data_IF_164907442191
#
_entry.id   IF_164907442191
#
_cell.length_a   1.000
_cell.length_b   1.000
_cell.length_c   1.000
_cell.angle_alpha   90.00
_cell.angle_beta   90.00
_cell.angle_gamma   90.00
#
_symmetry.space_group_name_H-M   'P 1'
#
loop_
_entity.id
_entity.type
_entity.pdbx_description
1 polymer ?
#
# COMPACT_ATOMS: atom_id res chain seq x y z
N UNK A 1 40.57 10.80 46.37
CA UNK A 1 39.46 11.69 45.53
C UNK A 1 39.43 11.45 44.26
N UNK A 2 38.42 10.83 43.63
CA UNK A 2 37.86 10.80 42.62
C UNK A 2 38.28 11.60 41.06
N UNK A 3 38.32 11.49 40.20
CA UNK A 3 37.42 11.01 39.03
C UNK A 3 38.00 10.17 38.19
N UNK A 4 37.05 9.15 37.83
CA UNK A 4 36.94 8.65 36.53
C UNK A 4 36.36 9.40 35.63
N UNK A 5 37.13 9.18 34.10
CA UNK A 5 36.67 9.54 33.19
C UNK A 5 36.36 8.34 32.51
N UNK A 6 35.51 7.61 32.17
CA UNK A 6 34.68 7.13 30.96
C UNK A 6 34.58 7.73 30.11
N UNK A 7 35.18 7.78 29.02
CA UNK A 7 35.10 7.87 27.67
C UNK A 7 33.82 7.29 27.18
N UNK A 8 32.59 7.80 26.99
CA UNK A 8 31.40 7.21 26.57
C UNK A 8 31.96 7.24 25.62
N UNK A 9 31.34 6.14 24.43
CA UNK A 9 31.64 6.00 23.17
C UNK A 9 30.05 7.03 22.69
N UNK A 10 29.89 8.02 22.18
CA UNK A 10 28.82 8.75 21.34
C UNK A 10 29.18 8.25 19.56
N UNK A 11 28.91 7.03 19.74
CA UNK A 11 28.69 6.82 17.84
C UNK A 11 27.60 7.65 17.77
N UNK A 12 27.49 8.97 17.38
CA UNK A 12 26.75 9.46 16.12
C UNK A 12 26.80 8.09 15.37
N UNK A 13 25.23 7.44 15.10
CA UNK A 13 24.95 6.66 14.38
C UNK A 13 23.99 8.25 13.13
N UNK A 14 25.28 9.03 12.35
CA UNK A 14 24.44 9.69 11.40
C UNK A 14 23.42 8.79 11.14
N UNK A 15 22.22 9.15 11.34
CA UNK A 15 20.52 8.39 11.13
C UNK A 15 20.90 8.26 9.23
N UNK A 16 21.38 7.10 9.02
CA UNK A 16 21.14 6.90 7.40
C UNK A 16 19.87 6.93 7.17
N UNK A 17 19.29 7.61 6.38
CA UNK A 17 18.12 7.74 6.24
C UNK A 17 18.01 6.62 5.20
N UNK A 18 16.60 6.23 5.42
CA UNK A 18 16.51 5.05 4.45
C UNK A 18 16.53 4.68 3.26
N UNK A 19 17.49 4.25 2.79
CA UNK A 19 17.61 3.93 1.15
C UNK A 19 16.60 3.93 0.60
N UNK A 20 16.40 4.63 -0.83
CA UNK A 20 15.61 4.16 -1.44
C UNK A 20 15.72 2.56 -2.06
N UNK A 21 14.21 2.52 -2.09
CA UNK A 21 14.09 1.13 -3.11
C UNK A 21 14.98 0.88 -3.91
N UNK A 22 15.81 -0.44 -4.26
CA UNK A 22 16.63 -0.93 -5.24
C UNK A 22 16.27 -0.61 -6.13
N UNK A 23 14.76 -0.66 -7.06
CA UNK A 23 14.48 -0.98 -8.04
C UNK A 23 13.61 0.67 -8.70
N UNK A 24 13.78 0.95 -9.73
CA UNK A 24 12.86 1.91 -10.52
C UNK A 24 13.26 3.43 -9.23
N UNK A 25 13.43 4.52 -10.15
CA UNK A 25 13.93 6.21 -9.79
C UNK A 25 13.04 7.18 -10.46
N UNK A 26 11.66 7.30 -10.88
CA UNK A 26 11.87 8.03 -11.49
C UNK A 26 10.51 9.43 -11.24
N UNK A 27 10.87 10.32 -11.79
CA UNK A 27 9.53 11.38 -11.49
C UNK A 27 8.24 11.54 -12.82
N UNK A 28 7.13 12.12 -12.37
CA UNK A 28 6.05 12.06 -13.19
C UNK A 28 5.05 13.01 -12.66
N UNK A 29 4.15 13.82 -13.23
CA UNK A 29 3.32 14.77 -13.31
C UNK A 29 1.92 13.96 -12.72
N UNK A 30 1.44 14.08 -11.59
CA UNK A 30 -0.21 13.25 -11.38
C UNK A 30 -0.75 13.98 -10.84
N UNK A 31 -1.70 14.14 -11.05
CA UNK A 31 -2.98 15.38 -10.72
C UNK A 31 -2.52 16.95 -10.62
N UNK A 32 -1.66 17.52 -11.18
CA UNK A 32 -1.24 18.50 -10.88
C UNK A 32 -0.15 18.68 -10.01
N UNK A 33 0.70 17.43 -9.87
CA UNK A 33 1.81 17.28 -8.44
C UNK A 33 2.78 16.53 -9.03
N UNK A 34 4.20 17.04 -8.91
CA UNK A 34 5.06 15.86 -9.17
C UNK A 34 5.79 15.18 -8.38
N UNK A 35 5.94 13.81 -8.74
CA UNK A 35 5.95 12.76 -7.78
C UNK A 35 7.56 12.41 -7.96
N UNK A 36 7.98 12.03 -7.00
CA UNK A 36 9.46 11.15 -7.01
C UNK A 36 9.37 9.55 -6.71
N UNK A 37 9.08 9.10 -7.66
CA UNK A 37 8.66 7.36 -7.20
C UNK A 37 9.69 6.22 -7.35
N UNK A 38 9.91 5.66 -6.48
CA UNK A 38 10.37 4.26 -6.37
C UNK A 38 9.59 2.69 -5.82
N UNK A 39 10.44 1.60 -7.01
CA UNK A 39 9.74 0.71 -5.89
C UNK A 39 9.69 -0.53 -7.21
N UNK A 40 8.60 -0.36 -8.39
CA UNK A 40 8.86 -1.07 -9.41
C UNK A 40 10.16 -1.02 -10.52
N UNK A 41 11.04 -2.56 -11.27
CA UNK A 41 11.92 -2.53 -11.64
C UNK A 41 10.97 -2.12 -13.12
N UNK A 42 10.00 -2.30 -13.60
CA UNK A 42 9.59 -2.02 -14.77
C UNK A 42 8.80 -0.22 -14.51
N UNK A 43 9.18 0.38 -14.89
CA UNK A 43 9.23 1.93 -15.09
C UNK A 43 7.57 2.16 -15.94
N UNK A 44 6.89 3.17 -15.55
CA UNK A 44 5.42 3.08 -16.24
C UNK A 44 5.10 4.97 -15.51
N UNK A 45 3.92 5.23 -15.99
CA UNK A 45 3.38 6.74 -15.66
C UNK A 45 2.32 5.92 -14.90
N UNK A 46 1.29 6.79 -13.92
CA UNK A 46 0.74 6.37 -13.36
C UNK A 46 -0.73 5.93 -14.16
N UNK A 47 -0.79 6.30 -15.17
CA UNK A 47 -1.99 6.71 -16.57
C UNK A 47 -1.75 5.20 -16.74
N UNK A 48 -0.42 4.80 -17.12
CA UNK A 48 -0.22 3.86 -18.13
C UNK A 48 -0.31 2.46 -16.91
N UNK A 49 -0.12 2.79 -15.77
CA UNK A 49 -0.24 1.33 -14.51
C UNK A 49 -1.73 1.27 -14.95
N UNK A 50 -2.61 2.64 -14.38
CA UNK A 50 -3.56 2.78 -14.16
C UNK A 50 -4.77 1.57 -15.35
N UNK A 51 -3.94 2.38 -16.46
CA UNK A 51 -4.64 1.49 -17.84
C UNK A 51 -4.73 0.00 -18.02
N UNK A 52 -3.47 -0.55 -17.50
CA UNK A 52 -2.76 -1.83 -17.69
C UNK A 52 -3.98 -2.50 -16.51
N UNK A 53 -4.23 -1.92 -15.51
CA UNK A 53 -4.95 -2.94 -14.64
C UNK A 53 -5.99 -2.83 -14.87
N UNK A 54 -6.70 -1.64 -15.22
CA UNK A 54 -8.08 -1.43 -15.58
C UNK A 54 -8.61 -2.58 -16.70
N UNK A 55 -7.81 -2.77 -17.99
CA UNK A 55 -8.04 -3.58 -18.92
C UNK A 55 -7.89 -4.94 -18.08
N UNK A 56 -6.82 -5.24 -17.58
CA UNK A 56 -6.83 -6.47 -16.79
C UNK A 56 -8.36 -7.42 -16.52
N UNK A 57 -8.60 -5.97 -15.10
CA UNK A 57 -9.74 -6.74 -14.83
C UNK A 57 -11.05 -6.62 -15.45
N UNK A 58 -10.79 -5.53 -16.50
CA UNK A 58 -12.32 -5.24 -17.36
C UNK A 58 -12.72 -6.68 -18.23
N UNK A 59 -11.32 -6.98 -18.68
CA UNK A 59 -11.09 -8.52 -19.62
C UNK A 59 -11.67 -9.50 -18.60
N UNK A 60 -10.91 -9.80 -17.03
CA UNK A 60 -11.67 -10.39 -16.28
C UNK A 60 -12.88 -10.88 -16.23
N UNK A 61 -13.69 -9.64 -16.03
CA UNK A 61 -14.90 -9.66 -15.74
C UNK A 61 -15.58 -9.62 -16.66
N UNK A 62 -15.54 -9.15 -18.20
CA UNK A 62 -15.84 -9.65 -19.31
C UNK A 62 -15.88 -11.61 -19.16
N UNK A 63 -14.67 -12.09 -19.05
CA UNK A 63 -14.82 -13.48 -19.24
C UNK A 63 -15.72 -14.21 -18.15
N UNK A 64 -15.85 -13.62 -16.82
CA UNK A 64 -16.69 -14.30 -16.14
C UNK A 64 -18.50 -13.84 -16.26
N UNK A 65 -18.57 -12.66 -16.70
CA UNK A 65 -20.04 -12.71 -17.23
C UNK A 65 -20.24 -12.54 -18.95
N UNK A 66 -19.56 -13.30 -19.41
CA UNK A 66 -20.20 -13.90 -20.68
C UNK A 66 -19.98 -12.43 -21.41
N UNK A 67 -19.33 -11.07 -21.52
CA UNK A 67 -19.73 -9.63 -22.28
C UNK A 67 -18.55 -9.58 -23.05
N UNK A 68 -18.56 -9.40 -23.92
CA UNK A 68 -17.53 -9.11 -25.31
C UNK A 68 -17.47 -7.54 -25.44
N UNK A 69 -17.21 -6.49 -24.52
CA UNK A 69 -17.53 -4.91 -24.22
C UNK A 69 -15.93 -4.93 -24.32
N UNK A 70 -15.42 -4.05 -25.46
CA UNK A 70 -14.15 -3.78 -25.39
C UNK A 70 -13.76 -2.49 -23.86
N UNK A 71 -12.61 -2.45 -23.19
CA UNK A 71 -12.39 -1.66 -22.39
C UNK A 71 -11.72 -0.74 -22.71
N UNK A 72 -12.33 0.48 -22.03
CA UNK A 72 -11.75 2.18 -22.43
C UNK A 72 -10.66 2.29 -22.67
N UNK A 73 -10.16 2.91 -23.39
CA UNK A 73 -8.75 3.66 -24.24
C UNK A 73 -8.14 4.50 -22.96
N UNK A 74 -8.78 5.20 -22.45
CA UNK A 74 -8.48 6.10 -21.62
C UNK A 74 -8.44 5.53 -20.24
N UNK A 75 -7.95 6.36 -19.43
CA UNK A 75 -7.15 5.49 -17.95
C UNK A 75 -8.11 6.05 -17.53
N UNK A 76 -8.47 7.19 -17.42
CA UNK A 76 -9.73 8.15 -16.44
C UNK A 76 -11.12 7.16 -16.68
N UNK A 77 -11.50 7.33 -18.09
CA UNK A 77 -13.22 6.75 -18.55
C UNK A 77 -12.90 5.12 -18.28
N UNK A 78 -11.51 4.35 -18.00
CA UNK A 78 -11.60 3.02 -17.93
C UNK A 78 -12.31 2.55 -16.50
N UNK A 79 -11.15 3.43 -15.45
CA UNK A 79 -11.73 3.65 -14.24
C UNK A 79 -12.53 4.05 -13.38
N UNK A 80 -13.67 4.70 -14.39
CA UNK A 80 -15.05 5.35 -13.93
C UNK A 80 -16.34 4.30 -14.35
N UNK A 81 -16.05 3.77 -15.27
CA UNK A 81 -16.92 2.83 -16.39
C UNK A 81 -16.25 1.57 -14.97
N UNK A 82 -15.29 0.94 -14.78
CA UNK A 82 -15.37 -0.33 -13.89
C UNK A 82 -15.53 0.20 -12.76
N UNK A 83 -15.48 0.85 -12.07
CA UNK A 83 -15.97 1.54 -10.86
C UNK A 83 -17.81 1.09 -10.95
N UNK A 84 -17.73 1.91 -11.89
CA UNK A 84 -19.77 1.38 -12.09
C UNK A 84 -19.89 -0.26 -11.75
N UNK A 85 -19.27 -0.83 -12.82
CA UNK A 85 -19.32 -2.04 -13.09
C UNK A 85 -19.44 -2.94 -11.62
N UNK A 86 -18.40 -2.88 -11.10
CA UNK A 86 -18.14 -3.13 -9.51
C UNK A 86 -18.78 -3.12 -8.61
N UNK A 87 -19.16 -1.90 -8.92
CA UNK A 87 -20.63 -1.15 -7.86
C UNK A 87 -21.75 -2.12 -7.94
N UNK A 88 -22.18 -2.28 -9.29
CA UNK A 88 -23.38 -3.43 -9.71
C UNK A 88 -22.58 -4.78 -9.55
N UNK A 89 -21.87 -5.40 -9.46
CA UNK A 89 -21.42 -6.72 -9.28
C UNK A 89 -21.74 -6.84 -7.50
N UNK A 90 -21.31 -5.65 -6.82
CA UNK A 90 -21.04 -6.03 -5.18
C UNK A 90 -20.07 -6.99 -4.82
N UNK A 91 -20.01 -6.75 -3.32
CA UNK A 91 -19.22 -7.05 -2.36
C UNK A 91 -19.61 -9.16 -2.71
N UNK A 92 -21.04 -9.89 -2.65
CA UNK A 92 -21.23 -10.86 -2.48
C UNK A 92 -21.03 -11.37 -4.11
N UNK A 93 -21.55 -10.42 -4.81
CA UNK A 93 -21.06 -10.69 -6.42
C UNK A 93 -19.96 -11.83 -6.58
N UNK A 94 -18.87 -10.88 -6.35
CA UNK A 94 -16.97 -10.45 -6.14
C UNK A 94 -16.77 -12.24 -6.10
N UNK A 95 -17.32 -12.24 -4.36
CA UNK A 95 -17.34 -13.24 -3.36
C UNK A 95 -17.79 -15.05 -4.51
N UNK A 96 -18.62 -14.85 -5.08
CA UNK A 96 -19.51 -15.66 -5.72
C UNK A 96 -18.26 -16.10 -6.89
N UNK A 97 -18.20 -14.85 -7.79
CA UNK A 97 -17.57 -15.13 -8.96
C UNK A 97 -16.57 -15.38 -9.27
N UNK A 98 -15.65 -15.01 -7.99
CA UNK A 98 -14.05 -15.38 -7.93
C UNK A 98 -14.28 -16.36 -6.68
N UNK A 99 -15.23 -17.36 -6.53
CA UNK A 99 -14.82 -18.44 -5.42
C UNK A 99 -13.71 -19.53 -5.59
N UNK A 100 -13.43 -20.17 -6.89
CA UNK A 100 -12.77 -20.53 -7.64
C UNK A 100 -11.02 -19.88 -6.89
N UNK A 101 -10.92 -18.42 -7.77
CA UNK A 101 -9.88 -18.12 -7.67
C UNK A 101 -8.91 -18.01 -5.99
N UNK A 102 -10.20 -17.47 -5.53
CA UNK A 102 -10.00 -17.42 -3.78
C UNK A 102 -9.19 -18.54 -3.34
N UNK A 103 -9.76 -19.86 -3.90
CA UNK A 103 -9.43 -21.01 -3.11
C UNK A 103 -8.05 -21.33 -3.62
N UNK A 104 -8.04 -20.89 -5.23
CA UNK A 104 -6.52 -21.39 -5.50
C UNK A 104 -5.69 -20.24 -4.61
N UNK A 105 -5.86 -19.19 -4.28
CA UNK A 105 -5.07 -18.23 -4.10
C UNK A 105 -4.64 -18.81 -2.54
N UNK A 106 -5.71 -19.70 -2.24
CA UNK A 106 -5.51 -19.99 -0.61
C UNK A 106 -4.31 -21.17 -0.72
N UNK A 107 -4.84 -21.65 -1.73
CA UNK A 107 -3.31 -22.83 -1.85
C UNK A 107 -2.38 -21.96 -2.49
N UNK A 108 -2.29 -21.18 -3.12
CA UNK A 108 -0.63 -20.68 -3.72
C UNK A 108 -0.18 -20.05 -2.56
N UNK A 109 -1.11 -19.91 -1.25
CA UNK A 109 -0.14 -18.82 -0.15
C UNK A 109 0.06 -19.98 0.53
N UNK A 110 -0.58 -21.02 1.14
CA UNK A 110 -0.03 -22.24 1.37
C UNK A 110 1.62 -22.56 1.14
N UNK A 111 1.20 -22.72 -0.47
CA UNK A 111 3.02 -22.99 -0.76
C UNK A 111 3.75 -22.49 -0.77
N UNK A 112 3.68 -21.26 -0.82
CA UNK A 112 4.95 -20.22 -0.48
C UNK A 112 5.22 -20.29 0.57
N UNK A 113 4.26 -20.34 1.82
CA UNK A 113 4.87 -20.45 3.53
C UNK A 113 5.12 -21.82 3.85
N UNK A 114 5.11 -23.13 3.27
CA UNK A 114 5.58 -24.18 3.32
C UNK A 114 6.77 -24.71 2.49
N UNK A 115 7.02 -23.70 1.72
CA UNK A 115 8.55 -23.57 1.37
C UNK A 115 9.22 -22.69 1.40
N UNK A 116 9.01 -22.12 2.73
CA UNK A 116 9.78 -20.46 3.14
C UNK A 116 10.10 -21.25 4.21
N UNK A 117 11.11 -20.26 5.19
CA UNK A 117 11.81 -20.42 6.44
C UNK A 117 11.03 -19.38 6.86
N UNK A 118 9.99 -19.32 7.17
CA UNK A 118 8.46 -18.23 7.77
C UNK A 118 9.44 -17.87 9.80
N UNK A 119 10.14 -18.64 10.03
CA UNK A 119 10.96 -18.40 11.67
C UNK A 119 12.47 -17.86 11.74
N UNK A 120 12.70 -17.60 10.56
CA UNK A 120 13.77 -16.64 9.98
C UNK A 120 14.03 -15.06 9.50
N UNK A 121 13.46 -14.42 10.23
CA UNK A 121 13.53 -12.86 9.86
C UNK A 121 14.03 -12.40 8.46
N UNK A 122 15.30 -12.89 8.43
CA UNK A 122 16.38 -12.53 7.18
C UNK A 122 16.34 -12.98 6.02
N UNK A 123 15.51 -14.33 5.79
CA UNK A 123 15.21 -15.09 4.50
C UNK A 123 13.90 -13.90 3.64
N UNK A 124 13.12 -13.17 4.71
CA UNK A 124 11.83 -13.30 4.27
C UNK A 124 11.87 -11.81 2.98
N UNK A 125 11.28 -11.78 1.80
CA UNK A 125 11.07 -10.93 0.61
C UNK A 125 10.45 -10.04 0.86
N UNK A 126 10.95 -8.35 0.33
CA UNK A 126 10.18 -7.52 0.82
C UNK A 126 9.71 -6.80 -0.74
N UNK A 127 8.78 -6.52 -0.59
CA UNK A 127 8.28 -5.42 -1.73
C UNK A 127 8.39 -3.95 -1.08
N UNK A 128 8.88 -3.49 -1.61
CA UNK A 128 9.55 -2.01 -0.99
C UNK A 128 9.38 -0.84 -1.98
N UNK A 129 8.65 -0.01 -2.01
CA UNK A 129 7.79 1.35 -2.85
C UNK A 129 7.62 2.52 -1.67
N UNK A 130 8.15 3.35 -2.92
CA UNK A 130 8.03 4.34 -2.23
C UNK A 130 7.66 5.91 -2.89
N UNK A 131 7.06 6.96 -2.37
CA UNK A 131 6.82 8.13 -3.24
C UNK A 131 7.31 9.41 -2.04
N UNK A 132 7.30 10.30 -3.04
CA UNK A 132 7.82 11.89 -1.98
C UNK A 132 6.68 12.49 -3.01
N UNK A 133 6.04 13.66 -2.43
CA UNK A 133 5.43 14.73 -3.43
C UNK A 133 5.54 16.21 -2.49
N UNK A 134 4.99 17.14 -3.12
CA UNK A 134 4.58 18.34 -2.33
C UNK A 134 3.08 18.36 -2.73
N UNK A 135 2.12 18.30 -1.73
CA UNK A 135 0.89 18.42 -1.31
C UNK A 135 0.48 19.11 -0.57
N UNK A 136 -0.48 20.21 -0.98
CA UNK A 136 -0.32 21.24 -0.10
C UNK A 136 -1.11 21.55 0.87
N UNK A 137 -2.28 20.58 1.38
CA UNK A 137 -3.00 20.35 2.09
C UNK A 137 -2.68 18.55 2.79
N UNK A 138 -2.05 18.49 2.52
CA UNK A 138 -1.45 17.16 2.66
C UNK A 138 0.23 16.83 4.14
N UNK A 139 -0.14 16.59 5.16
CA UNK A 139 1.45 16.68 6.11
C UNK A 139 0.82 14.93 6.45
N UNK A 140 2.25 14.26 6.60
CA UNK A 140 1.91 12.86 7.23
C UNK A 140 1.29 12.58 8.12
N UNK A 141 0.70 13.51 9.03
CA UNK A 141 -0.53 13.03 10.09
C UNK A 141 -1.66 13.47 9.37
N UNK A 142 -2.20 14.39 8.35
CA UNK A 142 -3.13 14.47 7.74
C UNK A 142 -3.50 13.17 6.72
N UNK A 143 -2.36 12.28 6.06
CA UNK A 143 -2.41 11.38 5.34
C UNK A 143 -2.67 9.91 6.34
N UNK A 144 -2.65 9.83 7.59
CA UNK A 144 -2.50 9.29 8.42
C UNK A 144 -3.97 9.05 8.85
N UNK A 145 -4.55 10.21 9.54
CA UNK A 145 -5.51 10.57 10.15
C UNK A 145 -6.77 10.14 8.83
N UNK A 146 -6.70 10.52 7.43
CA UNK A 146 -7.32 10.20 6.44
C UNK A 146 -7.48 8.86 6.10
N UNK A 147 -6.12 8.20 6.27
CA UNK A 147 -6.28 6.95 5.86
C UNK A 147 -6.62 6.09 6.77
N UNK A 148 -6.68 6.64 7.70
CA UNK A 148 -8.05 5.62 8.77
C UNK A 148 -9.17 5.79 8.59
N UNK A 149 -9.70 6.47 7.80
CA UNK A 149 -11.24 7.10 7.46
C UNK A 149 -11.70 6.06 6.67
N UNK A 150 -13.41 6.01 6.81
CA UNK A 150 -14.45 5.43 5.23
C UNK A 150 -13.64 5.90 4.24
N UNK A 151 -13.50 7.09 4.34
CA UNK A 151 -12.91 7.59 3.00
C UNK A 151 -11.81 7.02 2.26
N UNK A 152 -10.75 6.25 2.92
CA UNK A 152 -9.60 5.38 2.64
C UNK A 152 -10.13 4.32 1.55
N UNK A 153 -11.36 3.95 2.45
CA UNK A 153 -11.53 2.74 1.61
C UNK A 153 -13.06 3.08 0.20
N UNK A 154 -13.65 3.85 0.99
CA UNK A 154 -14.06 4.59 -0.50
C UNK A 154 -12.98 4.71 -1.60
N UNK A 155 -11.97 5.20 -1.09
CA UNK A 155 -10.89 5.39 -2.43
C UNK A 155 -10.19 4.35 -3.08
N UNK A 156 -9.89 3.33 -2.21
CA UNK A 156 -9.31 1.70 -2.57
C UNK A 156 -10.03 1.23 -3.60
N UNK A 157 -11.48 1.36 -3.33
CA UNK A 157 -12.36 0.59 -3.78
C UNK A 157 -12.67 1.11 -5.31
N UNK A 158 -12.17 2.30 -5.32
CA UNK A 158 -12.79 3.33 -6.72
C UNK A 158 -11.23 3.76 -7.61
N UNK A 159 -10.38 4.00 -6.81
CA UNK A 159 -9.53 4.42 -7.26
C UNK A 159 -8.52 3.00 -7.72
N UNK A 160 -8.39 2.47 -7.07
CA UNK A 160 -7.65 1.14 -7.86
C UNK A 160 -8.76 -0.76 -8.34
N UNK A 161 -8.11 -0.91 -9.41
CA UNK A 161 -8.92 -1.51 -10.36
C UNK A 161 -8.96 -2.90 -10.11
N UNK A 162 -7.94 -3.39 -9.50
CA UNK A 162 -7.30 -4.69 -8.60
C UNK A 162 -7.80 -4.46 -7.44
N UNK A 163 -8.75 -3.63 -6.43
CA UNK A 163 -9.57 -3.77 -5.54
C UNK A 163 -11.12 -4.29 -5.75
N UNK A 164 -11.18 -5.34 -5.47
CA UNK A 164 -12.99 -5.59 -5.68
C UNK A 164 -13.62 -5.32 -4.55
N UNK A 165 -12.99 -5.31 -3.37
CA UNK A 165 -13.66 -4.88 -1.64
C UNK A 165 -12.86 -4.18 -1.30
N UNK A 166 -12.99 -3.28 0.04
CA UNK A 166 -12.22 -3.27 1.04
C UNK A 166 -13.13 -2.48 2.14
N UNK A 167 -13.12 -3.19 3.07
CA UNK A 167 -13.95 -2.90 4.39
C UNK A 167 -13.42 -2.73 5.63
N UNK A 168 -13.45 -1.75 6.37
CA UNK A 168 -12.21 -1.22 7.70
C UNK A 168 -13.27 -0.95 8.58
N UNK A 169 -13.09 -1.91 10.38
CA UNK A 169 -13.59 -1.05 11.41
C UNK A 169 -12.99 0.05 11.67
N UNK A 170 -13.77 1.12 11.76
CA UNK A 170 -13.23 2.22 12.40
C UNK A 170 -13.62 2.55 14.19
N UNK A 171 -14.26 1.93 14.02
CA UNK A 171 -15.28 2.06 15.38
C UNK A 171 -14.28 1.60 16.35
N UNK A 172 -13.23 0.90 16.68
CA UNK A 172 -12.64 -0.13 17.74
C UNK A 172 -10.94 0.21 18.17
N UNK A 173 -10.71 1.55 16.99
CA UNK A 173 -9.60 1.70 17.05
C UNK A 173 -8.17 0.49 16.81
N UNK A 174 -8.65 -0.49 16.15
CA UNK A 174 -7.58 -1.97 16.07
C UNK A 174 -7.35 -2.01 14.27
N UNK A 175 -7.99 -0.81 13.65
CA UNK A 175 -7.05 -0.85 12.51
C UNK A 175 -7.84 -2.61 11.85
N UNK A 176 -8.96 -3.35 11.63
CA UNK A 176 -9.48 -4.09 10.80
C UNK A 176 -9.32 -3.41 9.62
N UNK A 177 -9.50 -4.35 8.68
CA UNK A 177 -10.18 -4.39 7.37
C UNK A 177 -10.20 -6.01 6.86
N UNK A 178 -11.05 -6.28 6.27
CA UNK A 178 -11.40 -7.05 4.89
C UNK A 178 -11.27 -6.58 3.75
N UNK A 179 -10.38 -7.13 3.01
CA UNK A 179 -9.96 -7.12 1.48
C UNK A 179 -10.69 -7.85 0.65
N UNK A 180 -10.70 -7.73 -0.77
CA UNK A 180 -10.66 -8.76 -2.02
C UNK A 180 -9.93 -7.76 -2.67
N UNK A 181 -8.75 -8.52 -3.19
CA UNK A 181 -8.03 -7.75 -4.38
C UNK A 181 -7.20 -8.11 -5.30
N UNK A 182 -6.72 -8.78 -6.09
CA UNK A 182 -6.14 -9.14 -6.92
C UNK A 182 -4.57 -9.00 -7.16
N UNK A 183 -3.18 -9.24 -7.48
CA UNK A 183 -2.41 -9.04 -8.01
C UNK A 183 -1.28 -10.02 -8.19
N UNK A 184 -0.48 -9.89 -9.27
CA UNK A 184 0.37 -10.86 -10.13
C UNK A 184 -0.67 -12.43 -10.40
N UNK A 185 -1.61 -12.04 -10.83
CA UNK A 185 -2.63 -12.98 -11.39
C UNK A 185 -3.08 -13.84 -10.19
N UNK A 186 -2.96 -13.64 -9.18
CA UNK A 186 -3.27 -14.22 -7.73
C UNK A 186 -4.61 -13.40 -6.91
N UNK A 187 -5.91 -13.54 -7.26
CA UNK A 187 -7.21 -13.03 -6.54
C UNK A 187 -7.30 -13.30 -5.19
N UNK A 188 -7.26 -12.67 -3.80
CA UNK A 188 -6.87 -13.30 -2.22
C UNK A 188 -7.63 -12.17 -1.81
N UNK A 189 -8.94 -13.04 -1.01
CA UNK A 189 -9.78 -12.40 0.39
C UNK A 189 -9.05 -12.54 1.68
N UNK A 190 -8.35 -11.54 2.01
CA UNK A 190 -8.26 -11.66 3.19
C UNK A 190 -8.23 -10.47 4.57
N UNK A 191 -7.83 -10.78 5.44
CA UNK A 191 -7.73 -9.81 6.65
C UNK A 191 -6.66 -9.22 6.69
N UNK A 192 -6.40 -7.66 7.54
CA UNK A 192 -5.58 -7.31 8.20
C UNK A 192 -6.42 -6.78 9.90
N UNK A 193 -5.54 -7.77 10.92
CA UNK A 193 -6.63 -7.83 12.05
C UNK A 193 -6.35 -6.87 13.45
N UNK A 194 -5.12 -6.16 12.85
CA UNK A 194 -4.27 -5.64 13.93
C UNK A 194 -3.20 -4.51 12.82
N UNK A 195 -3.71 -3.51 12.66
CA UNK A 195 -3.15 -2.48 11.93
C UNK A 195 -2.48 -1.79 12.95
N UNK A 196 -1.15 -1.58 13.30
CA UNK A 196 -0.56 -0.15 14.61
C UNK A 196 1.03 -0.47 14.37
N UNK A 197 1.39 0.63 14.82
CA UNK A 197 2.47 0.89 15.38
C UNK A 197 3.48 0.14 16.07
N UNK A 198 2.60 -0.61 17.03
CA UNK A 198 3.11 -1.78 17.95
C UNK A 198 3.68 -2.48 17.21
N UNK A 199 2.82 -3.41 16.61
CA UNK A 199 2.82 -4.61 15.48
C UNK A 199 4.13 -4.35 15.00
N UNK A 200 4.99 -3.00 14.29
CA UNK A 200 5.99 -3.02 13.46
C UNK A 200 7.24 -3.26 14.60
N UNK A 201 7.28 -2.95 15.89
CA UNK A 201 8.46 -3.36 16.83
C UNK A 201 8.17 -5.12 16.64
N UNK A 202 6.95 -5.47 16.56
CA UNK A 202 6.83 -6.98 17.21
C UNK A 202 7.76 -7.99 15.77
N UNK A 203 7.41 -7.33 14.46
CA UNK A 203 7.52 -8.00 13.41
C UNK A 203 9.27 -7.67 13.03
N UNK A 204 9.93 -8.76 13.33
CA UNK A 204 11.81 -8.69 13.11
C UNK A 204 12.16 -8.49 11.68
N UNK A 205 11.08 -8.68 10.32
CA UNK A 205 11.67 -8.68 9.42
C UNK A 205 11.53 -7.42 8.98
N UNK A 206 10.64 -6.44 9.56
CA UNK A 206 9.88 -5.29 9.33
C UNK A 206 11.41 -4.32 9.49
N UNK A 207 11.73 -3.48 8.70
CA UNK A 207 12.86 -2.22 9.04
C UNK A 207 12.05 -1.20 10.07
N UNK A 208 12.96 -1.03 10.80
CA UNK A 208 12.55 0.08 12.01
C UNK A 208 12.17 1.83 11.65
N UNK A 209 12.81 2.04 10.82
CA UNK A 209 12.47 3.23 9.94
C UNK A 209 12.32 4.25 11.54
N UNK A 210 13.18 4.18 11.65
CA UNK A 210 12.94 5.70 13.11
C UNK A 210 12.94 6.86 12.72
N UNK A 211 12.95 7.91 11.38
CA UNK A 211 12.68 8.91 10.54
C UNK A 211 11.39 9.17 10.56
N UNK A 212 10.54 7.95 10.59
CA UNK A 212 9.28 7.77 9.55
C UNK A 212 8.11 7.73 11.36
N UNK A 213 8.08 9.08 11.91
CA UNK A 213 6.93 8.48 13.28
C UNK A 213 5.63 8.18 13.19
N UNK A 214 5.28 8.56 11.76
CA UNK A 214 3.97 8.23 11.49
C UNK A 214 3.88 6.74 10.89
N UNK A 215 3.91 5.55 11.26
CA UNK A 215 3.91 4.31 10.85
C UNK A 215 2.73 3.03 11.43
N UNK A 216 2.55 2.03 10.82
CA UNK A 216 1.72 1.12 11.41
C UNK A 216 2.07 0.24 10.74
N UNK A 217 2.33 -1.24 11.12
CA UNK A 217 2.28 -2.78 10.43
C UNK A 217 1.00 -2.99 10.68
N UNK A 218 0.64 -4.35 9.61
CA UNK A 218 -0.37 -5.32 9.85
C UNK A 218 -0.21 -6.26 9.03
N UNK A 219 -0.58 -7.70 9.89
CA UNK A 219 -0.30 -8.63 9.72
C UNK A 219 -1.49 -9.10 8.12
N UNK A 220 -1.04 -10.10 6.51
CA UNK A 220 -2.41 -9.96 6.08
C UNK A 220 -2.65 -11.51 6.43
N UNK A 221 -3.56 -11.92 6.60
CA UNK A 221 -4.26 -12.94 7.28
C UNK A 221 -5.63 -13.51 6.34
N UNK A 222 -5.45 -14.83 5.44
CA UNK A 222 -6.51 -15.42 4.65
C UNK A 222 -7.93 -15.63 5.49
N UNK A 223 -8.54 -15.33 4.60
CA UNK A 223 -10.29 -15.73 4.80
C UNK A 223 -10.30 -16.81 4.75
N UNK A 224 -9.64 -18.21 5.44
CA UNK A 224 -9.32 -19.76 5.46
C UNK A 224 -10.34 -20.15 6.57
N UNK A 225 -10.76 -19.51 7.49
CA UNK A 225 -11.30 -20.14 9.63
C UNK A 225 -10.15 -20.58 10.31
N UNK A 226 -8.72 -20.51 9.87
CA UNK A 226 -7.32 -20.34 10.32
C UNK A 226 -6.41 -19.21 10.45
N UNK A 227 -6.69 -18.36 10.43
CA UNK A 227 -6.33 -17.19 10.09
C UNK A 227 -4.57 -17.15 9.25
N UNK A 228 -4.54 -17.92 8.60
CA UNK A 228 -3.03 -18.50 8.19
C UNK A 228 -2.64 -16.84 7.67
N UNK A 229 -1.79 -16.27 8.07
CA UNK A 229 -0.57 -15.28 7.93
C UNK A 229 -0.13 -15.60 6.77
N UNK A 230 -0.01 -14.77 5.82
CA UNK A 230 0.49 -14.89 4.47
C UNK A 230 1.61 -13.43 4.00
N UNK A 231 1.45 -12.84 4.73
CA UNK A 231 2.86 -11.92 4.84
C UNK A 231 2.35 -10.40 5.81
N UNK A 232 2.93 -9.65 5.80
CA UNK A 232 2.76 -8.16 6.75
C UNK A 232 3.14 -7.15 5.96
N UNK A 233 2.30 -6.31 6.68
CA UNK A 233 2.03 -4.87 5.38
C UNK A 233 3.28 -4.22 6.90
N UNK A 234 3.63 -3.06 5.97
CA UNK A 234 3.96 -1.63 6.61
C UNK A 234 3.88 -0.13 5.81
N UNK A 235 3.30 0.49 6.45
CA UNK A 235 3.62 1.41 6.07
C UNK A 235 3.61 2.80 6.84
N UNK A 236 4.30 3.63 6.02
CA UNK A 236 5.08 4.69 7.04
C UNK A 236 4.98 6.36 6.40
N UNK A 237 4.50 7.04 6.77
CA UNK A 237 4.27 8.28 6.85
C UNK A 237 5.32 9.78 7.55
N UNK A 238 6.33 10.43 6.50
CA UNK A 238 6.89 11.72 7.29
C UNK A 238 6.60 12.70 6.60
N UNK A 239 6.99 14.13 7.11
CA UNK A 239 6.99 15.49 6.82
C UNK A 239 8.42 15.37 5.59
N UNK A 240 8.48 15.86 5.04
CA UNK A 240 10.08 16.66 4.36
C UNK A 240 10.18 17.90 3.94
N UNK A 241 11.26 18.60 3.80
CA UNK A 241 11.05 19.83 2.98
C UNK A 241 11.55 19.60 1.94
N UNK A 242 10.94 20.13 0.45
CA UNK A 242 10.91 20.25 -0.49
C UNK A 242 11.95 19.93 -1.36
N UNK A 243 13.58 20.64 -0.59
CA UNK A 243 14.45 20.70 -1.23
C UNK A 243 15.12 19.27 -1.13
N UNK A 244 14.58 18.44 -0.41
CA UNK A 244 15.28 16.91 -0.24
C UNK A 244 14.76 16.21 -1.34
N UNK A 245 13.84 16.60 -2.40
CA UNK A 245 13.63 16.36 -3.45
C UNK A 245 13.33 17.21 -4.49
N UNK A 246 14.08 17.90 -4.65
CA UNK A 246 14.01 19.06 -5.97
C UNK A 246 13.06 20.02 -5.90
N UNK A 247 12.06 20.21 -5.16
CA UNK A 247 10.98 21.21 -4.94
C UNK A 247 11.42 22.03 -3.61
N UNK A 248 12.32 22.92 -3.48
CA UNK A 248 13.05 23.68 -2.54
C UNK A 248 11.87 25.00 -2.59
N UNK A 249 12.01 25.41 -1.05
CA UNK A 249 11.06 26.47 -0.88
C UNK A 249 9.29 25.66 -0.65
N UNK A 250 8.87 24.47 -1.28
CA UNK A 250 7.79 23.34 -0.93
C UNK A 250 7.56 22.36 0.08
N UNK A 251 6.80 22.36 1.26
CA UNK A 251 6.49 21.49 2.24
C UNK A 251 6.00 19.89 1.55
N UNK A 252 6.50 18.72 1.68
CA UNK A 252 5.64 17.27 1.59
C UNK A 252 5.53 16.18 1.83
N UNK A 253 5.67 15.47 1.40
CA UNK A 253 5.38 14.43 1.86
C UNK A 253 5.70 12.93 1.60
N UNK A 254 6.57 12.19 2.57
CA UNK A 254 7.24 10.88 2.30
C UNK A 254 6.71 9.62 2.29
N UNK A 255 6.16 8.98 1.83
CA UNK A 255 5.60 7.97 2.34
C UNK A 255 6.10 6.47 1.15
N UNK A 256 6.42 5.45 2.71
CA UNK A 256 7.07 4.26 2.04
C UNK A 256 6.07 3.25 2.55
N UNK A 257 6.11 2.14 2.02
CA UNK A 257 5.30 0.86 1.99
C UNK A 257 6.13 0.09 2.03
N UNK A 258 6.25 -0.99 2.61
CA UNK A 258 6.90 -2.21 2.51
C UNK A 258 6.16 -3.14 3.27
N UNK A 259 5.80 -4.54 1.99
CA UNK A 259 4.69 -5.78 2.22
C UNK A 259 6.19 -6.92 2.45
N UNK A 260 6.15 -7.78 3.03
CA UNK A 260 7.17 -8.54 3.60
C UNK A 260 6.23 -10.44 3.30
N UNK A 261 6.99 -11.23 2.61
CA UNK A 261 6.39 -12.68 2.18
C UNK A 261 7.38 -13.25 2.43
N UNK A 262 6.87 -14.69 2.69
CA UNK A 262 7.94 -15.93 2.89
C UNK A 262 8.97 -15.97 1.57
N UNK A 263 10.08 -16.59 1.48
CA UNK A 263 11.23 -16.25 0.72
C UNK A 263 10.98 -17.42 -0.30
N UNK A 264 9.86 -17.89 -0.54
CA UNK A 264 9.48 -19.15 -1.59
C UNK A 264 8.65 -18.24 -2.99
N UNK A 265 8.34 -16.79 -2.39
CA UNK A 265 7.33 -15.85 -3.17
C UNK A 265 8.53 -15.88 -4.62
N UNK A 266 8.12 -15.98 -5.51
CA UNK A 266 8.68 -15.64 -6.95
C UNK A 266 8.83 -13.92 -7.29
N UNK A 267 9.82 -13.46 -7.70
CA UNK A 267 10.13 -12.37 -7.87
C UNK A 267 9.14 -11.76 -8.91
N UNK A 268 8.40 -12.31 -9.90
CA UNK A 268 7.39 -11.94 -10.98
C UNK A 268 6.08 -11.63 -9.90
N UNK A 269 5.95 -12.14 -9.17
CA UNK A 269 5.00 -11.66 -8.26
C UNK A 269 5.18 -10.31 -7.33
N UNK A 270 6.76 -10.54 -6.56
CA UNK A 270 6.97 -9.29 -5.95
C UNK A 270 7.03 -8.13 -7.10
N UNK A 271 7.08 -8.17 -8.03
CA UNK A 271 7.04 -7.19 -8.93
C UNK A 271 5.52 -6.52 -9.30
N UNK A 272 4.92 -7.86 -9.54
CA UNK A 272 3.45 -7.39 -9.27
C UNK A 272 2.62 -6.49 -8.55
N UNK A 273 3.42 -7.03 -6.95
CA UNK A 273 2.69 -6.01 -6.10
C UNK A 273 4.00 -4.69 -5.76
N UNK A 274 5.05 -4.57 -6.36
CA UNK A 274 5.64 -3.23 -6.48
C UNK A 274 4.61 -2.24 -7.00
N UNK A 275 3.96 -2.52 -8.47
CA UNK A 275 3.72 -2.24 -9.37
C UNK A 275 2.31 -1.48 -8.41
N UNK A 276 1.58 -2.45 -7.82
CA UNK A 276 0.09 -2.31 -6.92
C UNK A 276 0.52 -1.66 -6.30
N UNK A 277 1.11 -1.42 -5.51
CA UNK A 277 1.50 -0.54 -4.07
C UNK A 277 1.88 0.47 -4.74
N UNK A 278 3.30 1.03 -5.41
CA UNK A 278 3.33 2.11 -5.51
C UNK A 278 1.86 3.47 -6.62
N UNK A 279 0.75 2.13 -7.56
CA UNK A 279 -0.03 3.15 -8.14
C UNK A 279 -0.82 3.21 -7.03
N UNK A 280 -1.39 2.60 -5.70
CA UNK A 280 -2.08 3.11 -4.82
C UNK A 280 -1.93 4.15 -3.91
N UNK A 281 -0.50 4.21 -3.79
CA UNK A 281 0.08 5.26 -3.29
C UNK A 281 0.02 6.88 -3.85
N UNK A 282 0.31 6.69 -4.51
CA UNK A 282 -0.25 7.99 -5.97
C UNK A 282 -1.52 8.27 -5.49
N UNK A 283 -2.41 7.18 -5.95
CA UNK A 283 -4.21 7.33 -5.87
C UNK A 283 -4.12 7.83 -4.56
N UNK A 284 -3.91 7.33 -3.27
CA UNK A 284 -4.39 7.99 -2.34
C UNK A 284 -3.70 9.04 -1.80
N UNK A 285 -2.33 9.27 -2.33
CA UNK A 285 -2.01 10.59 -1.47
C UNK A 285 -3.15 11.74 -2.56
N UNK A 286 -3.65 11.35 -3.65
CA UNK A 286 -4.17 11.96 -4.67
C UNK A 286 -5.72 12.75 -4.20
N UNK A 287 -6.10 11.25 -3.54
CA UNK A 287 -7.13 11.34 -2.70
C UNK A 287 -7.54 11.83 -1.71
N UNK A 288 -6.49 11.81 -0.91
CA UNK A 288 -6.25 12.96 0.66
C UNK A 288 -6.02 14.10 0.52
N UNK A 289 -5.89 14.41 -0.70
CA UNK A 289 -5.49 16.20 -1.58
C UNK A 289 -6.77 16.61 -1.35
N UNK A 290 -6.99 15.93 -2.35
CA UNK A 290 -8.50 16.12 -3.20
C UNK A 290 -9.53 16.53 -1.93
N UNK A 291 -9.77 15.51 -0.87
CA UNK A 291 -10.81 15.29 0.51
C UNK A 291 -10.83 16.08 1.29
N UNK A 292 -9.23 16.82 1.52
CA UNK A 292 -8.84 17.60 2.57
C UNK A 292 -9.30 18.88 1.83
N UNK A 293 -8.56 19.65 0.46
CA UNK A 293 -8.88 20.70 -0.19
C UNK A 293 -10.25 21.16 -0.72
N UNK A 294 -11.12 20.06 -0.69
CA UNK A 294 -13.09 19.75 -1.02
C UNK A 294 -13.54 20.10 0.00
N UNK A 295 -12.76 20.07 1.44
CA UNK A 295 -13.68 19.96 2.47
C UNK A 295 -14.23 18.82 2.97
N UNK A 296 -14.29 17.78 2.32
CA UNK A 296 -14.79 16.31 2.75
C UNK A 296 -14.11 15.27 3.86
N UNK A 297 -12.78 15.82 4.04
CA UNK A 297 -11.81 15.72 5.27
C UNK A 297 -11.74 16.70 6.06
N UNK A 298 -12.11 16.85 7.06
CA UNK A 298 -11.18 17.65 8.39
C UNK A 298 -10.53 17.03 9.21
N UNK A 299 -9.27 17.83 8.70
CA UNK A 299 -7.72 17.29 9.77
C UNK A 299 -8.29 17.11 10.98
N UNK A 300 -8.17 16.18 11.84
CA UNK A 300 -8.27 16.23 13.24
C UNK A 300 -6.69 16.46 14.05
N UNK A 301 -6.86 17.39 15.27
CA UNK A 301 -5.71 17.76 15.76
C UNK A 301 -4.86 16.76 15.76
N UNK A 302 -3.58 16.63 15.90
CA UNK A 302 -2.48 15.65 16.01
C UNK A 302 -2.41 14.89 17.26
N UNK A 303 -2.19 14.10 18.04
CA UNK A 303 -2.18 13.27 19.48
C UNK A 303 -1.11 14.39 20.09
N UNK A 304 -1.49 14.42 20.93
CA UNK A 304 -0.75 15.80 21.99
C UNK A 304 -0.37 14.52 23.10
N UNK A 305 1.16 14.16 22.48
CA UNK A 305 2.08 13.33 23.15
C UNK A 305 1.97 13.76 24.93
#
# INVERSE_FOLDING_TARGET
MRSLFIATFATLAAAQSTPWPSFGNWTEAAGGYDFTLSGPAKLGTKAEFELDRCHYVWNLLNERTNCDEGAPSDATECMDQLFQRKTEIGDQGFLDMFEREIIEARQFWYEVNDKSQLDKPETWKAVEARAVVSLPNVTAWAFSAWSSSPRADAANNRENAEHYFKHSDFTTGSGVSRILEGWGGTITNFTIPNYSAALCAERAMVRPLPEFLIKACGDKNLVDGKDTNFGVLNIAARDVDGASFGQPGKRGIDIYASIWYGDAISEEHLEAERQHVIIEIVNMSLKAQQDIETGKFTVPAPPTS
#
